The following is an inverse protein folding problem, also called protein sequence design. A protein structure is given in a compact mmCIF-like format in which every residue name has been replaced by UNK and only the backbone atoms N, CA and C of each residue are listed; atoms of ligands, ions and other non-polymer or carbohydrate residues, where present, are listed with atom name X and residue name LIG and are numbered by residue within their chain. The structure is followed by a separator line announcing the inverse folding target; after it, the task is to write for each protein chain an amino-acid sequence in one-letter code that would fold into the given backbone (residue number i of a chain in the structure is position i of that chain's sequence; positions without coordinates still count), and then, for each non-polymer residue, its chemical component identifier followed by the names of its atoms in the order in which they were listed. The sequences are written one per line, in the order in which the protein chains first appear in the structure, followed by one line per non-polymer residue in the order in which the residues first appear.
data_IF_899562222307
#
_entry.id   IF_899562222307
#
_cell.length_a   1.000
_cell.length_b   1.000
_cell.length_c   1.000
_cell.angle_alpha   90.00
_cell.angle_beta   90.00
_cell.angle_gamma   90.00
#
_symmetry.space_group_name_H-M   'P 1'
#
loop_
_entity.id
_entity.type
_entity.pdbx_description
1 polymer ?
#
# COMPACT_ATOMS: atom_id res chain seq x y z
N UNK A 1 -4.83 41.23 -10.25
CA UNK A 1 -5.36 39.94 -9.94
C UNK A 1 -4.04 39.12 -8.74
N UNK A 2 -4.97 38.68 -7.77
CA UNK A 2 -4.26 38.28 -6.45
C UNK A 2 -3.91 36.97 -6.79
N UNK A 3 -2.37 36.84 -6.93
CA UNK A 3 -2.13 35.37 -6.71
C UNK A 3 -2.72 34.45 -5.30
N UNK A 4 -3.36 33.83 -5.50
CA UNK A 4 -3.58 32.49 -4.10
C UNK A 4 -2.01 31.47 -4.27
N UNK A 5 -1.73 31.95 -3.29
CA UNK A 5 -0.52 31.08 -2.67
C UNK A 5 -1.34 30.24 -1.79
N UNK A 6 -0.30 28.60 -2.00
CA UNK A 6 -0.85 27.90 -1.41
C UNK A 6 0.24 27.34 -0.56
N UNK A 7 -0.20 27.99 0.99
CA UNK A 7 0.15 28.37 1.86
C UNK A 7 -0.78 27.35 2.67
N UNK A 8 -0.39 25.82 3.00
CA UNK A 8 -1.09 25.14 3.85
C UNK A 8 -0.21 24.24 4.24
N UNK A 9 1.11 24.44 4.76
CA UNK A 9 1.94 24.12 6.13
C UNK A 9 3.22 24.26 6.80
N UNK A 10 2.73 25.60 7.55
CA UNK A 10 3.24 26.25 8.76
C UNK A 10 2.74 26.70 9.60
N UNK A 11 2.87 26.22 10.76
CA UNK A 11 2.97 26.81 12.28
C UNK A 11 2.20 25.11 12.83
N UNK A 12 3.15 24.51 13.57
CA UNK A 12 3.32 23.80 14.87
C UNK A 12 3.98 23.74 15.87
N UNK A 13 5.06 24.77 15.77
CA UNK A 13 5.84 25.02 16.75
C UNK A 13 6.01 26.68 17.42
N UNK A 14 6.51 26.19 18.67
CA UNK A 14 6.39 27.63 19.38
C UNK A 14 5.38 27.65 20.74
N UNK A 15 5.78 26.96 21.69
CA UNK A 15 5.58 27.35 23.36
C UNK A 15 5.56 26.41 23.77
N UNK A 16 6.36 26.21 24.78
CA UNK A 16 6.68 25.75 26.71
C UNK A 16 7.88 26.92 27.10
N UNK A 17 7.68 27.80 27.67
CA UNK A 17 8.49 28.35 28.28
C UNK A 17 9.09 27.65 29.76
N UNK A 18 10.35 27.35 30.33
CA UNK A 18 10.16 27.40 31.53
C UNK A 18 9.53 27.51 32.91
N UNK A 19 9.99 26.13 33.85
CA UNK A 19 9.93 25.86 35.51
C UNK A 19 10.80 25.31 35.40
N UNK A 20 11.68 26.37 36.46
CA UNK A 20 13.18 25.48 37.14
C UNK A 20 13.16 24.62 38.33
N UNK A 21 13.93 24.35 38.72
CA UNK A 21 13.80 22.77 39.76
C UNK A 21 13.62 22.97 41.34
N UNK A 22 12.79 22.30 42.00
CA UNK A 22 13.28 21.82 43.26
C UNK A 22 13.28 20.61 43.42
N UNK A 23 14.63 20.28 44.34
CA UNK A 23 15.11 18.77 44.46
C UNK A 23 14.33 18.38 45.63
N UNK A 24 13.72 16.61 45.78
CA UNK A 24 13.83 15.90 46.93
C UNK A 24 14.26 15.19 46.65
N UNK A 25 15.28 14.55 47.56
CA UNK A 25 16.31 13.22 47.30
C UNK A 25 15.05 12.03 48.55
N UNK A 26 14.81 11.49 47.65
CA UNK A 26 14.18 9.57 48.65
C UNK A 26 14.06 8.96 48.20
N UNK A 27 15.38 8.07 48.44
CA UNK A 27 15.94 6.72 48.18
C UNK A 27 14.73 5.58 47.56
N UNK A 28 15.27 5.28 46.30
CA UNK A 28 14.46 4.25 45.46
C UNK A 28 15.63 2.79 45.66
N UNK A 29 14.98 1.76 46.41
CA UNK A 29 15.18 0.10 45.80
C UNK A 29 15.59 -0.09 44.34
N UNK A 30 16.49 -0.15 44.15
CA UNK A 30 16.70 -0.80 42.98
C UNK A 30 16.56 -2.00 42.55
N UNK A 31 14.83 -2.45 42.13
CA UNK A 31 14.58 -3.55 41.75
C UNK A 31 15.39 -3.61 40.16
N UNK A 32 16.52 -4.14 39.80
CA UNK A 32 17.18 -4.46 38.56
C UNK A 32 15.91 -5.45 37.73
N UNK A 33 15.32 -4.02 36.78
CA UNK A 33 14.68 -4.44 35.13
C UNK A 33 15.74 -4.95 34.64
N UNK A 34 16.10 -6.22 34.20
CA UNK A 34 16.42 -6.78 33.04
C UNK A 34 16.20 -6.02 32.18
N UNK A 35 16.71 -5.21 30.82
CA UNK A 35 16.24 -4.54 29.53
C UNK A 35 15.83 -5.90 28.76
N UNK A 36 14.66 -6.03 28.60
CA UNK A 36 14.16 -6.75 27.49
C UNK A 36 14.64 -6.40 26.53
N UNK A 37 16.46 -7.14 25.90
CA UNK A 37 16.96 -7.03 24.66
C UNK A 37 15.42 -7.53 23.78
N UNK A 38 15.10 -6.52 22.96
CA UNK A 38 14.62 -6.75 21.31
C UNK A 38 15.12 -7.00 20.79
N UNK A 39 15.26 -8.31 20.40
CA UNK A 39 15.79 -9.35 19.25
C UNK A 39 15.55 -8.48 18.12
N UNK A 40 16.82 -8.29 17.34
CA UNK A 40 16.43 -7.56 16.12
C UNK A 40 15.73 -8.41 15.01
N UNK A 41 14.63 -8.25 15.03
CA UNK A 41 13.72 -8.63 13.93
C UNK A 41 13.83 -9.24 12.47
N UNK A 42 15.00 -8.32 12.10
CA UNK A 42 15.57 -8.52 10.92
C UNK A 42 16.42 -10.07 10.64
N UNK A 43 17.15 -10.61 11.59
CA UNK A 43 17.02 -12.17 11.72
C UNK A 43 16.51 -13.13 11.21
N UNK A 44 14.96 -12.80 11.46
CA UNK A 44 13.63 -13.84 10.99
C UNK A 44 13.57 -14.00 9.44
N UNK A 45 13.89 -12.63 8.54
CA UNK A 45 13.24 -13.01 7.54
C UNK A 45 14.66 -13.38 6.79
N UNK A 46 14.23 -14.11 5.41
CA UNK A 46 15.33 -14.54 4.33
C UNK A 46 15.10 -13.74 3.20
N UNK A 47 15.97 -13.38 2.55
CA UNK A 47 16.01 -12.57 1.42
C UNK A 47 16.06 -13.56 0.12
N UNK A 48 15.23 -13.23 -0.77
CA UNK A 48 15.42 -14.39 -2.10
C UNK A 48 15.14 -13.46 -3.38
N UNK A 49 15.21 -14.62 -4.27
CA UNK A 49 14.78 -14.07 -5.63
C UNK A 49 14.09 -15.10 -6.34
N UNK A 50 13.04 -14.87 -7.24
CA UNK A 50 12.75 -15.17 -8.18
C UNK A 50 12.73 -14.67 -9.47
N UNK A 51 12.73 -15.52 -10.86
CA UNK A 51 12.75 -15.27 -12.16
C UNK A 51 11.93 -15.68 -12.42
N UNK A 52 11.04 -14.41 -12.85
CA UNK A 52 9.78 -15.02 -13.53
C UNK A 52 9.04 -14.19 -14.12
N UNK A 53 8.46 -13.73 -15.25
CA UNK A 53 7.41 -12.77 -16.37
C UNK A 53 8.81 -11.90 -17.04
N UNK A 54 10.00 -12.58 -17.44
CA UNK A 54 11.12 -11.90 -17.88
C UNK A 54 11.72 -10.97 -16.56
N UNK A 55 11.59 -10.91 -15.81
CA UNK A 55 12.18 -10.39 -14.40
C UNK A 55 12.70 -11.01 -13.53
N UNK A 56 14.06 -9.97 -12.69
CA UNK A 56 14.19 -11.01 -11.27
C UNK A 56 13.25 -10.40 -10.30
N UNK A 57 12.55 -10.75 -9.44
CA UNK A 57 11.67 -10.05 -8.07
C UNK A 57 12.29 -10.88 -7.12
N UNK A 58 12.83 -9.40 -5.82
CA UNK A 58 13.04 -9.87 -4.80
C UNK A 58 12.14 -10.12 -3.52
N UNK A 59 12.18 -10.98 -2.65
CA UNK A 59 11.36 -11.07 -1.88
C UNK A 59 11.52 -11.30 -0.65
N UNK A 60 11.48 -10.76 0.24
CA UNK A 60 11.20 -11.60 1.89
C UNK A 60 10.11 -12.79 2.51
N UNK A 61 11.25 -13.51 2.91
CA UNK A 61 10.10 -14.91 3.28
C UNK A 61 10.50 -15.28 4.95
N UNK A 62 9.23 -15.69 5.66
CA UNK A 62 9.57 -16.18 7.05
C UNK A 62 8.62 -17.40 7.26
N UNK A 63 8.91 -18.16 8.38
CA UNK A 63 8.34 -19.26 8.76
C UNK A 63 8.11 -20.58 7.22
N UNK A 64 6.84 -21.44 7.88
CA UNK A 64 6.87 -22.63 6.39
C UNK A 64 5.46 -23.10 6.80
N UNK A 65 4.73 -23.66 5.65
CA UNK A 65 3.64 -24.12 5.16
C UNK A 65 2.69 -23.16 4.04
N UNK A 66 1.82 -23.51 3.96
CA UNK A 66 0.53 -22.92 3.18
C UNK A 66 0.95 -21.54 2.37
N UNK A 67 1.11 -21.10 1.74
CA UNK A 67 2.06 -19.72 1.00
C UNK A 67 0.74 -18.50 1.74
N UNK A 68 1.17 -17.56 2.45
CA UNK A 68 0.52 -16.12 2.04
C UNK A 68 1.22 -15.38 1.37
N UNK A 69 0.87 -14.36 0.55
CA UNK A 69 1.80 -13.62 -0.34
C UNK A 69 1.35 -12.24 -0.16
N UNK A 70 2.28 -11.22 0.09
CA UNK A 70 1.88 -10.09 0.74
C UNK A 70 2.43 -9.21 -0.96
N UNK A 71 1.60 -7.83 -0.94
CA UNK A 71 2.11 -7.49 -1.82
C UNK A 71 1.87 -5.61 -1.85
N UNK A 72 2.73 -4.60 -1.91
CA UNK A 72 2.64 -3.68 -1.23
C UNK A 72 2.44 -2.50 -2.35
N UNK A 73 2.13 -1.46 -1.84
CA UNK A 73 1.74 -0.30 -3.00
C UNK A 73 3.03 0.73 -3.51
N UNK A 74 2.32 2.04 -3.71
CA UNK A 74 3.82 3.39 -3.80
C UNK A 74 3.08 4.23 -2.54
N UNK A 75 4.47 4.63 -1.82
CA UNK A 75 5.54 4.37 -2.24
C UNK A 75 6.43 3.12 -1.18
N UNK A 76 5.52 2.00 -0.94
CA UNK A 76 6.46 1.08 -0.50
C UNK A 76 6.90 -0.25 -1.32
N UNK A 77 7.45 -0.84 0.14
CA UNK A 77 8.24 -2.15 -0.75
C UNK A 77 7.60 -3.43 0.85
N UNK A 78 7.95 -4.73 0.57
CA UNK A 78 7.57 -5.71 1.14
C UNK A 78 7.75 -5.76 2.73
N UNK A 79 8.37 -4.59 3.07
CA UNK A 79 9.00 -4.08 4.42
C UNK A 79 8.05 -3.58 5.74
N UNK A 80 6.88 -2.87 4.84
CA UNK A 80 5.67 -2.82 4.86
C UNK A 80 4.75 -3.88 5.86
N UNK A 81 5.08 -5.15 5.66
CA UNK A 81 4.31 -5.73 6.00
C UNK A 81 4.73 -6.92 7.18
N UNK A 82 5.90 -6.05 7.55
CA UNK A 82 6.87 -7.36 8.62
C UNK A 82 6.23 -7.86 9.32
N UNK A 83 5.67 -7.16 10.79
CA UNK A 83 4.50 -7.68 11.51
C UNK A 83 3.64 -8.33 11.48
N UNK A 84 2.61 -8.47 10.25
CA UNK A 84 1.79 -9.19 9.39
C UNK A 84 2.27 -10.71 8.99
N UNK A 85 3.55 -10.16 8.69
CA UNK A 85 4.40 -11.49 8.16
C UNK A 85 4.67 -12.56 9.40
N UNK A 86 5.38 -11.74 10.12
CA UNK A 86 5.69 -12.18 11.39
C UNK A 86 4.86 -12.76 12.16
N UNK A 87 3.27 -12.41 12.14
CA UNK A 87 2.13 -13.11 12.90
C UNK A 87 2.15 -14.41 12.27
N UNK A 88 1.88 -14.34 10.90
CA UNK A 88 1.75 -15.52 9.57
C UNK A 88 2.58 -16.38 9.98
N UNK A 89 3.80 -16.00 9.68
CA UNK A 89 5.04 -17.46 10.34
C UNK A 89 4.96 -18.42 10.99
N UNK A 90 4.21 -18.52 11.97
CA UNK A 90 3.89 -19.52 12.76
C UNK A 90 3.24 -20.87 11.78
N UNK A 91 2.27 -20.69 11.24
CA UNK A 91 1.66 -21.53 10.49
C UNK A 91 1.64 -21.79 8.97
N UNK A 92 1.96 -20.70 8.33
CA UNK A 92 2.67 -20.16 6.82
C UNK A 92 3.96 -19.46 6.77
N UNK A 93 4.09 -20.00 5.00
CA UNK A 93 5.17 -19.21 4.43
C UNK A 93 4.45 -18.20 4.48
N UNK A 94 4.91 -17.33 5.19
CA UNK A 94 4.66 -15.98 4.92
C UNK A 94 5.61 -14.82 3.81
N UNK A 95 5.37 -14.47 2.36
CA UNK A 95 6.36 -14.00 1.29
C UNK A 95 5.89 -12.57 1.45
N UNK A 96 6.66 -11.16 1.39
CA UNK A 96 6.54 -10.17 1.21
C UNK A 96 7.57 -9.43 0.09
N UNK A 97 6.61 -9.96 -1.09
CA UNK A 97 7.04 -9.81 -2.27
C UNK A 97 7.58 -7.92 -2.49
N UNK A 98 8.71 -7.73 -3.26
CA UNK A 98 9.01 -6.58 -3.92
C UNK A 98 8.58 -6.22 -5.14
N UNK A 99 7.91 -6.06 -5.37
CA UNK A 99 6.67 -5.50 -6.73
C UNK A 99 8.06 -5.10 -7.85
N UNK A 100 7.57 -5.44 -9.09
CA UNK A 100 8.11 -5.31 -10.28
C UNK A 100 8.56 -3.61 -9.94
N UNK A 101 10.08 -2.74 -10.18
CA UNK A 101 10.56 -1.36 -10.32
C UNK A 101 10.30 -1.14 -8.84
N UNK A 102 10.28 -1.83 -7.68
CA UNK A 102 10.37 -1.02 -6.34
C UNK A 102 12.12 -2.04 -5.77
N UNK A 103 12.63 -1.33 -4.70
CA UNK A 103 13.60 -1.78 -4.00
C UNK A 103 14.52 -2.94 -4.98
N UNK A 104 14.74 -3.83 -3.84
CA UNK A 104 15.95 -4.87 -5.11
C UNK A 104 15.21 -5.96 -6.13
N UNK A 105 14.16 -5.04 -6.25
CA UNK A 105 13.40 -6.33 -7.82
C UNK A 105 13.89 -5.24 -9.00
N UNK A 106 13.92 -6.00 -10.08
CA UNK A 106 14.03 -5.33 -11.54
C UNK A 106 13.03 -4.20 -11.57
N UNK A 107 13.94 -3.52 -12.63
CA UNK A 107 13.53 -2.53 -12.52
C UNK A 107 13.68 -2.05 -14.55
N UNK A 108 12.25 -2.37 -15.17
CA UNK A 108 12.05 -1.81 -16.69
C UNK A 108 12.22 -0.98 -16.96
N UNK A 109 12.36 0.05 -18.07
CA UNK A 109 12.51 1.25 -18.44
C UNK A 109 11.30 1.80 -18.67
N UNK A 110 10.38 0.66 -19.85
CA UNK A 110 9.74 1.25 -20.42
C UNK A 110 7.70 0.92 -20.16
N UNK A 111 6.94 1.52 -20.17
CA UNK A 111 5.64 1.80 -19.87
C UNK A 111 5.09 0.64 -19.67
N UNK A 112 5.11 -0.33 -21.21
CA UNK A 112 4.64 -1.36 -20.92
C UNK A 112 4.43 -2.64 -20.39
N UNK A 113 5.28 -2.71 -19.46
CA UNK A 113 6.55 -3.22 -18.50
C UNK A 113 5.86 -3.48 -17.24
N UNK A 114 4.69 -1.84 -17.14
CA UNK A 114 4.45 -1.67 -15.96
C UNK A 114 3.00 -1.62 -15.86
N UNK A 115 1.84 -2.39 -16.87
CA UNK A 115 0.86 -2.56 -17.01
C UNK A 115 0.28 -3.20 -16.17
N UNK A 116 -0.87 -3.21 -15.74
CA UNK A 116 -1.74 -4.15 -14.69
C UNK A 116 -1.52 -5.21 -15.20
N UNK A 117 -2.08 -6.13 -16.35
CA UNK A 117 -1.92 -7.50 -17.02
C UNK A 117 -0.31 -8.15 -16.29
N UNK A 118 0.40 -7.19 -17.09
CA UNK A 118 1.22 -7.54 -16.57
C UNK A 118 2.58 -7.60 -15.35
N UNK A 119 1.70 -7.47 -14.57
CA UNK A 119 2.02 -6.82 -13.01
C UNK A 119 0.98 -8.33 -12.70
N UNK A 120 -0.02 -8.62 -13.10
CA UNK A 120 -1.10 -10.07 -12.75
C UNK A 120 -0.23 -11.16 -13.00
N UNK A 121 0.31 -11.02 -14.09
CA UNK A 121 1.26 -12.15 -14.29
C UNK A 121 2.61 -12.38 -13.86
N UNK A 122 3.55 -11.56 -13.23
CA UNK A 122 4.18 -12.04 -12.05
C UNK A 122 3.77 -12.49 -11.04
N UNK A 123 2.53 -11.90 -10.70
CA UNK A 123 2.08 -12.37 -9.19
C UNK A 123 1.36 -14.38 -9.36
N UNK A 124 1.27 -14.37 -10.98
CA UNK A 124 1.02 -15.56 -11.53
C UNK A 124 1.76 -16.19 -11.17
N UNK A 125 2.86 -16.20 -12.02
CA UNK A 125 4.39 -16.84 -12.50
C UNK A 125 5.15 -16.91 -10.92
N UNK A 126 5.01 -15.76 -10.20
CA UNK A 126 5.77 -16.03 -8.99
C UNK A 126 5.02 -17.42 -7.46
N UNK A 127 3.59 -17.20 -7.65
CA UNK A 127 2.88 -17.62 -6.51
C UNK A 127 2.84 -19.69 -7.21
N UNK A 128 3.34 -19.52 -8.62
CA UNK A 128 3.66 -21.03 -9.26
C UNK A 128 4.82 -21.25 -8.27
N UNK A 129 6.11 -20.75 -8.82
CA UNK A 129 7.52 -20.65 -8.43
C UNK A 129 7.69 -21.16 -7.23
N UNK A 130 7.05 -20.15 -6.00
CA UNK A 130 7.82 -20.06 -4.79
C UNK A 130 5.99 -20.67 -3.69
N UNK A 131 4.77 -20.63 -4.25
CA UNK A 131 3.92 -21.51 -3.69
C UNK A 131 4.04 -22.95 -4.02
N UNK A 132 4.14 -23.48 -5.25
CA UNK A 132 3.85 -24.58 -6.10
C UNK A 132 3.08 -24.42 -7.37
N UNK A 133 3.12 -25.38 -7.99
CA UNK A 133 2.02 -25.41 -8.88
C UNK A 133 0.89 -25.84 -9.02
N UNK A 134 -0.26 -25.65 -8.84
CA UNK A 134 -1.54 -25.57 -8.77
C UNK A 134 -2.06 -25.75 -7.29
N UNK A 135 -1.26 -25.05 -6.45
CA UNK A 135 -1.08 -24.75 -5.08
C UNK A 135 -2.18 -23.75 -4.84
N UNK A 136 -3.22 -23.81 -3.86
CA UNK A 136 -4.18 -21.83 -3.65
C UNK A 136 -3.17 -21.70 -2.56
N UNK A 137 -3.48 -20.06 -2.66
CA UNK A 137 -2.46 -19.71 -1.55
C UNK A 137 -3.58 -18.03 -0.90
N UNK A 138 -3.23 -17.42 -0.02
CA UNK A 138 -3.68 -16.68 0.48
C UNK A 138 -3.06 -15.25 -0.09
N UNK A 139 -3.88 -14.23 -0.64
CA UNK A 139 -3.63 -12.61 -1.04
C UNK A 139 -3.76 -11.91 -0.17
N UNK A 140 -2.99 -10.75 0.45
CA UNK A 140 -2.78 -9.85 0.90
C UNK A 140 -2.23 -8.51 0.34
N UNK A 141 -2.80 -7.31 0.17
CA UNK A 141 -2.27 -6.48 -0.46
C UNK A 141 -3.20 -5.29 -0.53
N UNK A 142 -2.41 -4.04 -0.85
CA UNK A 142 -2.58 -2.55 -0.19
C UNK A 142 -2.30 -2.14 -1.65
N UNK A 143 -2.96 -0.72 -1.78
CA UNK A 143 -3.09 0.15 -2.60
C UNK A 143 -2.38 -0.09 -3.98
N UNK A 144 -1.44 0.07 -4.69
CA UNK A 144 -1.17 -0.52 -5.89
C UNK A 144 -1.32 -1.94 -6.29
N UNK A 145 -0.46 -2.58 -5.14
CA UNK A 145 -0.33 -4.41 -5.13
C UNK A 145 -2.06 -4.46 -4.54
N UNK A 146 -2.92 -4.03 -4.12
CA UNK A 146 -4.59 -4.49 -3.97
C UNK A 146 -5.17 -3.62 -5.02
N UNK A 147 -4.52 -3.01 -6.41
CA UNK A 147 -5.22 -3.43 -7.69
C UNK A 147 -4.70 -4.22 -8.52
N UNK A 148 -3.54 -4.59 -8.85
CA UNK A 148 -3.31 -5.71 -8.89
C UNK A 148 -3.88 -7.03 -8.56
N UNK A 149 -3.90 -7.33 -7.30
CA UNK A 149 -4.31 -8.40 -6.51
C UNK A 149 -6.38 -8.41 -6.72
N UNK A 150 -6.99 -7.06 -6.89
CA UNK A 150 -8.85 -7.49 -7.75
C UNK A 150 -8.27 -8.10 -9.25
N UNK A 151 -7.55 -7.21 -9.64
CA UNK A 151 -7.69 -8.03 -10.78
C UNK A 151 -6.85 -9.26 -11.19
N UNK A 152 -6.10 -9.46 -10.43
CA UNK A 152 -5.73 -11.38 -10.04
C UNK A 152 -6.51 -12.14 -10.12
N UNK A 153 -7.54 -11.93 -8.77
CA UNK A 153 -8.67 -12.30 -8.66
C UNK A 153 -9.63 -12.42 -9.45
N UNK A 154 -9.99 -11.87 -10.68
CA UNK A 154 -10.89 -11.47 -11.25
C UNK A 154 -9.91 -12.83 -12.69
N UNK A 155 -9.03 -12.45 -12.81
CA UNK A 155 -8.59 -13.60 -13.65
C UNK A 155 -7.80 -15.20 -13.58
N UNK A 156 -7.83 -15.50 -11.69
CA UNK A 156 -6.89 -16.46 -11.70
C UNK A 156 -7.50 -17.12 -9.95
N UNK A 157 -9.31 -17.11 -10.02
CA UNK A 157 -9.66 -17.02 -9.36
C UNK A 157 -9.14 -18.08 -8.28
N UNK A 158 -9.08 -19.46 -9.32
CA UNK A 158 -8.97 -20.88 -8.34
C UNK A 158 -7.58 -21.17 -7.94
N UNK A 159 -6.85 -20.12 -8.14
CA UNK A 159 -5.26 -19.90 -7.26
C UNK A 159 -5.52 -19.06 -6.21
N UNK A 160 -7.02 -18.91 -5.46
CA UNK A 160 -6.74 -18.24 -4.31
C UNK A 160 -7.64 -18.92 -3.50
N UNK A 161 -7.42 -19.05 -2.23
CA UNK A 161 -8.19 -19.40 -0.77
C UNK A 161 -9.00 -18.22 -0.44
N UNK A 162 -7.90 -17.25 -0.47
CA UNK A 162 -8.70 -16.57 0.47
C UNK A 162 -8.35 -14.53 -0.24
N UNK A 163 -9.21 -13.70 -0.18
CA UNK A 163 -8.39 -12.48 -0.79
C UNK A 163 -8.66 -11.00 0.44
N UNK A 164 -7.25 -10.68 0.77
CA UNK A 164 -7.50 -9.78 1.94
C UNK A 164 -6.91 -8.34 1.11
N UNK A 165 -7.86 -7.03 0.87
CA UNK A 165 -7.49 -5.84 0.17
C UNK A 165 -7.44 -4.95 1.62
N UNK A 166 -6.35 -4.37 1.69
CA UNK A 166 -6.38 -3.01 2.66
C UNK A 166 -5.89 -1.65 1.84
N UNK A 167 -7.16 -0.76 2.08
CA UNK A 167 -6.67 0.62 1.01
C UNK A 167 -6.24 0.43 -0.02
N UNK A 168 -7.51 -0.36 -0.43
CA UNK A 168 -7.39 -0.51 -2.24
C UNK A 168 -8.45 -0.34 -2.74
N UNK A 169 -8.85 0.07 -3.52
CA UNK A 169 -10.00 0.63 -4.19
C UNK A 169 -9.70 -0.93 -6.08
N UNK A 170 -11.45 -1.53 -5.65
CA UNK A 170 -11.95 -2.18 -6.99
C UNK A 170 -12.01 -1.14 -8.08
N UNK A 171 -11.73 -1.76 -9.17
CA UNK A 171 -11.22 -0.97 -10.42
C UNK A 171 -12.23 -0.63 -10.77
N UNK A 172 -13.58 -0.83 -11.03
CA UNK A 172 -14.81 -0.48 -11.38
C UNK A 172 -15.68 0.66 -10.38
N UNK A 173 -14.99 0.19 -9.01
CA UNK A 173 -15.23 1.37 -7.82
C UNK A 173 -14.69 2.51 -7.93
N UNK A 174 -13.60 2.42 -8.67
CA UNK A 174 -12.06 3.38 -8.37
C UNK A 174 -12.53 4.48 -10.00
N UNK A 175 -12.62 3.67 -10.76
CA UNK A 175 -13.10 4.85 -12.27
C UNK A 175 -14.47 5.49 -11.90
N UNK A 176 -15.78 4.98 -11.39
CA UNK A 176 -16.72 5.54 -10.78
C UNK A 176 -16.38 6.40 -10.05
N UNK A 177 -15.60 6.48 -8.78
CA UNK A 177 -15.26 7.53 -7.85
C UNK A 177 -14.51 8.62 -8.45
N UNK A 178 -13.86 8.30 -9.36
CA UNK A 178 -13.08 9.67 -9.63
C UNK A 178 -13.98 9.92 -10.94
N UNK A 179 -15.26 9.34 -11.41
CA UNK A 179 -16.41 9.99 -12.37
C UNK A 179 -17.09 11.07 -12.08
N UNK A 180 -17.64 10.50 -10.77
CA UNK A 180 -18.93 10.69 -10.15
C UNK A 180 -18.76 11.61 -8.75
N UNK A 181 -17.74 11.81 -8.12
CA UNK A 181 -16.99 12.25 -6.79
C UNK A 181 -15.82 13.16 -7.00
N UNK A 182 -16.41 14.82 -7.07
CA UNK A 182 -15.86 16.01 -6.80
C UNK A 182 -14.90 15.60 -5.71
N UNK A 183 -14.77 15.24 -4.46
CA UNK A 183 -13.77 14.89 -3.50
C UNK A 183 -12.88 14.25 -3.58
N UNK A 184 -12.82 12.96 -4.55
CA UNK A 184 -12.26 12.02 -4.88
C UNK A 184 -11.53 12.47 -6.33
N UNK A 185 -11.81 13.15 -6.98
CA UNK A 185 -11.03 13.51 -7.74
C UNK A 185 -9.94 14.49 -7.26
N UNK A 186 -10.27 15.52 -6.56
CA UNK A 186 -9.55 15.81 -6.20
C UNK A 186 -8.77 15.26 -5.18
N UNK A 187 -8.66 14.51 -3.93
CA UNK A 187 -7.81 13.96 -3.41
C UNK A 187 -7.22 12.88 -4.27
N UNK A 188 -7.35 12.29 -5.50
CA UNK A 188 -6.98 11.60 -6.83
C UNK A 188 -5.61 12.85 -7.54
N UNK A 189 -5.39 14.32 -7.10
CA UNK A 189 -4.52 15.20 -7.98
C UNK A 189 -3.38 14.67 -7.88
N UNK A 190 -2.22 13.90 -6.87
CA UNK A 190 -1.41 13.59 -7.49
C UNK A 190 -1.02 12.81 -8.20
N UNK A 191 -2.10 12.13 -8.97
CA UNK A 191 -1.87 10.94 -10.17
C UNK A 191 -1.31 11.81 -10.97
N UNK A 192 -1.71 13.26 -11.29
CA UNK A 192 -1.36 13.91 -12.50
C UNK A 192 0.33 14.14 -12.45
N UNK A 193 0.88 15.16 -10.51
CA UNK A 193 1.78 14.94 -10.97
C UNK A 193 2.87 14.24 -11.40
N UNK A 194 2.60 12.81 -10.68
CA UNK A 194 3.22 11.51 -10.92
C UNK A 194 3.40 11.29 -12.49
N UNK A 195 2.58 11.55 -13.14
CA UNK A 195 2.60 11.64 -14.74
C UNK A 195 3.06 12.62 -15.44
N UNK A 196 3.68 13.74 -14.53
CA UNK A 196 4.17 14.98 -15.45
C UNK A 196 3.62 16.17 -15.53
N UNK A 197 2.41 16.12 -15.51
CA UNK A 197 1.62 17.61 -15.11
C UNK A 197 2.07 18.41 -13.88
N UNK A 198 2.24 19.73 -14.53
CA UNK A 198 3.20 20.17 -13.31
C UNK A 198 2.19 21.91 -13.36
N UNK A 199 2.39 22.54 -12.34
CA UNK A 199 2.00 24.14 -12.34
C UNK A 199 3.34 24.84 -12.86
N UNK A 200 2.76 25.69 -13.63
CA UNK A 200 3.89 26.57 -14.24
C UNK A 200 5.28 26.80 -13.37
N UNK A 201 6.04 26.65 -14.04
CA UNK A 201 7.41 26.53 -12.65
C UNK A 201 7.63 25.47 -12.21
N UNK A 202 7.25 24.58 -11.87
CA UNK A 202 7.54 23.06 -11.24
C UNK A 202 8.68 22.33 -12.45
N UNK A 203 9.05 21.48 -11.80
CA UNK A 203 9.86 20.53 -12.71
C UNK A 203 9.68 19.29 -12.54
N UNK A 204 9.63 18.49 -13.73
CA UNK A 204 8.86 17.06 -13.73
C UNK A 204 9.73 16.49 -12.84
N UNK A 205 9.17 15.24 -12.56
CA UNK A 205 9.75 14.17 -11.66
C UNK A 205 10.54 13.51 -12.64
N UNK A 206 11.42 13.97 -13.14
CA UNK A 206 12.39 12.95 -14.23
C UNK A 206 13.50 11.87 -13.60
N UNK A 207 14.48 10.97 -13.93
CA UNK A 207 15.46 10.41 -13.39
C UNK A 207 16.70 11.21 -13.06
N UNK A 208 16.65 12.78 -12.83
CA UNK A 208 17.62 13.77 -12.52
C UNK A 208 16.83 14.21 -10.95
N UNK A 209 15.92 13.92 -10.80
CA UNK A 209 15.02 14.48 -9.03
C UNK A 209 14.71 13.46 -8.61
N UNK A 210 14.62 12.36 -9.18
CA UNK A 210 13.41 11.18 -8.64
C UNK A 210 13.95 10.05 -7.39
N UNK A 211 15.30 10.38 -6.98
CA UNK A 211 15.62 9.64 -5.47
C UNK A 211 15.49 11.37 -4.54
N UNK A 212 15.68 12.48 -5.00
CA UNK A 212 15.53 13.93 -3.93
C UNK A 212 13.81 13.56 -3.70
N UNK A 213 12.92 13.37 -4.90
CA UNK A 213 11.47 13.35 -4.67
C UNK A 213 11.23 12.61 -3.82
N UNK A 214 11.67 10.85 -4.16
CA UNK A 214 11.02 9.70 -3.61
C UNK A 214 11.77 9.75 -2.04
N UNK A 215 12.66 10.23 -1.99
CA UNK A 215 13.45 10.33 -0.61
C UNK A 215 12.92 11.17 0.76
N UNK A 216 12.93 12.51 -0.21
CA UNK A 216 11.84 13.82 0.64
C UNK A 216 10.47 12.96 1.32
N UNK A 217 9.75 13.01 -0.11
CA UNK A 217 8.42 12.36 0.77
C UNK A 217 8.62 11.06 1.18
N UNK A 218 9.40 10.27 1.51
CA UNK A 218 9.35 8.85 2.28
C UNK A 218 9.57 8.91 3.61
N UNK A 219 10.93 10.45 3.97
CA UNK A 219 11.07 10.70 4.73
C UNK A 219 10.56 11.85 5.43
N UNK A 220 10.02 12.57 5.43
CA UNK A 220 8.80 13.93 5.61
C UNK A 220 7.08 12.95 5.87
N UNK A 221 6.77 11.72 5.41
CA UNK A 221 5.93 10.87 5.38
C UNK A 221 5.49 10.13 6.90
N UNK A 222 4.62 8.94 6.60
CA UNK A 222 4.32 7.74 7.49
C UNK A 222 5.43 7.26 8.16
N UNK A 223 6.88 7.55 7.54
CA UNK A 223 8.56 6.41 8.44
C UNK A 223 8.57 7.07 9.19
N UNK A 224 8.39 8.55 9.30
CA UNK A 224 9.07 9.46 10.43
C UNK A 224 7.80 9.35 11.60
N UNK A 225 6.70 9.19 11.24
CA UNK A 225 5.44 8.79 12.19
C UNK A 225 5.60 7.87 12.94
N UNK A 226 6.08 6.66 12.29
CA UNK A 226 6.34 5.44 13.18
C UNK A 226 7.25 5.15 13.84
N UNK A 227 8.57 5.96 13.52
CA UNK A 227 9.97 6.44 14.00
C UNK A 227 9.35 7.07 15.86
N UNK A 228 8.65 8.16 15.20
CA UNK A 228 8.11 8.82 16.48
C UNK A 228 7.60 8.40 17.05
N UNK A 229 6.46 7.43 16.94
CA UNK A 229 5.52 6.48 17.77
C UNK A 229 6.34 5.26 18.44
N UNK A 230 7.67 5.17 18.02
CA UNK A 230 8.37 4.15 18.76
C UNK A 230 8.36 2.93 17.89
N UNK A 231 7.70 2.73 17.02
CA UNK A 231 7.15 1.44 16.39
C UNK A 231 8.01 0.95 15.62
N UNK A 232 8.83 1.68 14.73
CA UNK A 232 10.13 1.77 13.72
C UNK A 232 10.77 2.08 14.72
N UNK A 233 12.30 1.51 14.80
CA UNK A 233 13.85 2.18 15.17
C UNK A 233 14.39 3.04 13.73
N UNK A 234 15.41 3.77 14.14
CA UNK A 234 16.32 4.46 13.20
C UNK A 234 17.16 3.14 12.13
N UNK A 235 16.61 2.19 12.44
CA UNK A 235 17.66 1.03 11.52
C UNK A 235 16.21 0.88 10.67
N UNK A 236 15.31 0.40 11.30
CA UNK A 236 13.85 0.47 10.43
C UNK A 236 13.86 1.67 8.76
N UNK A 237 13.87 3.06 9.95
CA UNK A 237 13.86 4.30 8.83
C UNK A 237 14.83 3.99 7.72
N UNK A 238 16.39 3.30 8.30
CA UNK A 238 17.06 3.06 6.87
C UNK A 238 16.92 2.30 6.09
N UNK A 239 16.70 1.19 6.26
CA UNK A 239 15.73 0.16 5.38
C UNK A 239 14.93 0.63 4.08
N UNK A 240 13.85 1.60 4.66
CA UNK A 240 13.32 2.60 4.07
C UNK A 240 13.72 3.38 2.81
N UNK A 241 14.92 4.59 2.97
CA UNK A 241 15.68 5.05 2.79
C UNK A 241 16.75 4.58 1.46
N UNK A 242 17.33 3.04 2.14
CA UNK A 242 17.78 2.17 1.09
C UNK A 242 16.70 1.70 0.16
N UNK A 243 15.66 1.26 0.41
CA UNK A 243 15.02 0.75 -0.59
C UNK A 243 14.63 1.90 -1.66
N UNK A 244 14.34 3.14 -1.28
CA UNK A 244 13.91 4.49 -2.03
C UNK A 244 15.35 4.61 -2.62
N UNK A 245 16.18 4.74 -2.14
CA UNK A 245 17.40 5.40 -2.99
C UNK A 245 18.23 3.85 -3.75
N UNK A 246 17.43 3.07 -4.10
CA UNK A 246 17.45 2.02 -5.43
C UNK A 246 17.92 2.45 -6.59
N UNK A 247 18.93 2.40 -7.86
CA UNK A 247 18.74 3.22 -9.07
C UNK A 247 17.35 2.52 -9.43
N UNK A 248 16.82 3.34 -10.18
CA UNK A 248 15.28 3.52 -10.52
C UNK A 248 14.18 3.08 -9.59
N UNK A 249 14.27 3.15 -8.53
CA UNK A 249 13.34 2.55 -7.66
C UNK A 249 12.09 3.79 -7.67
N UNK A 250 12.44 5.41 -7.67
CA UNK A 250 11.52 6.11 -7.90
C UNK A 250 10.37 5.97 -8.78
N UNK A 251 11.43 6.08 -10.26
CA UNK A 251 10.44 5.89 -11.74
C UNK A 251 10.07 4.41 -12.34
N UNK A 252 10.21 3.51 -11.31
CA UNK A 252 9.38 3.03 -11.09
C UNK A 252 8.58 2.04 -10.81
N UNK A 253 8.19 2.81 -9.37
CA UNK A 253 6.94 3.69 -8.64
C UNK A 253 6.16 4.09 -9.37
N UNK A 254 6.81 5.13 -9.86
CA UNK A 254 5.90 6.33 -10.90
C UNK A 254 5.37 5.74 -11.66
N UNK A 255 6.33 4.46 -13.12
CA UNK A 255 5.32 4.20 -13.87
C UNK A 255 4.53 3.19 -13.65
N UNK A 256 3.77 3.06 -12.05
CA UNK A 256 2.50 2.57 -12.30
C UNK A 256 1.11 3.34 -12.60
N UNK A 257 1.86 4.38 -12.33
CA UNK A 257 0.43 5.57 -12.50
C UNK A 257 0.87 6.07 -14.22
N UNK A 258 1.62 6.31 -14.57
CA UNK A 258 1.62 6.52 -15.98
C UNK A 258 1.26 5.80 -17.21
N UNK A 259 1.55 4.27 -16.87
CA UNK A 259 1.82 3.12 -17.37
C UNK A 259 -0.27 3.09 -17.96
N UNK A 260 -0.88 3.44 -16.78
CA UNK A 260 -2.47 2.69 -16.77
C UNK A 260 -2.98 3.80 -16.10
N UNK A 261 -2.72 5.04 -16.28
CA UNK A 261 -3.60 6.68 -16.48
C UNK A 261 -3.53 7.55 -17.17
N UNK A 262 -4.22 7.01 -18.34
CA UNK A 262 -4.06 8.20 -19.27
C UNK A 262 -4.96 9.52 -18.98
N UNK A 263 -4.05 10.86 -19.17
CA UNK A 263 -4.56 11.79 -18.67
C UNK A 263 -4.83 12.68 -19.97
N UNK A 264 -6.26 13.10 -19.53
CA UNK A 264 -6.56 14.02 -20.89
C UNK A 264 -5.63 15.02 -21.10
N UNK A 265 -4.70 15.71 -22.53
CA UNK A 265 -3.84 16.71 -22.73
C UNK A 265 -3.92 17.90 -21.71
N UNK A 266 -3.24 18.76 -20.95
CA UNK A 266 -3.40 19.63 -19.98
C UNK A 266 -4.08 20.82 -21.06
N UNK A 267 -5.03 21.35 -20.56
CA UNK A 267 -5.46 22.51 -20.99
C UNK A 267 -5.77 23.61 -19.73
N UNK A 268 -5.02 25.18 -19.86
CA UNK A 268 -5.41 26.41 -18.61
C UNK A 268 -6.87 26.36 -18.08
N UNK A 269 -7.96 25.66 -19.89
CA UNK A 269 -9.46 25.93 -19.34
C UNK A 269 -10.03 24.79 -17.98
N UNK A 270 -9.15 24.13 -17.84
CA UNK A 270 -9.54 22.82 -17.38
C UNK A 270 -8.63 22.08 -16.17
N UNK A 271 -9.08 22.68 -15.20
CA UNK A 271 -7.62 22.73 -13.73
C UNK A 271 -8.09 20.98 -13.51
N UNK A 272 -6.94 20.53 -13.72
CA UNK A 272 -6.67 18.89 -12.82
C UNK A 272 -7.76 18.14 -11.98
N UNK A 273 -7.95 19.30 -10.76
CA UNK A 273 -9.38 18.88 -10.40
C UNK A 273 -10.84 18.89 -10.94
N UNK A 274 -11.15 19.36 -12.13
CA UNK A 274 -12.01 18.94 -12.95
C UNK A 274 -12.20 17.75 -13.69
N UNK A 275 -11.10 17.22 -14.42
CA UNK A 275 -10.70 16.44 -15.18
C UNK A 275 -10.74 14.76 -14.52
N UNK A 276 -11.73 14.03 -14.93
CA UNK A 276 -11.16 12.56 -14.55
C UNK A 276 -9.96 11.89 -15.54
N UNK A 277 -9.18 11.24 -14.29
CA UNK A 277 -8.24 10.55 -14.85
C UNK A 277 -9.21 9.56 -15.51
N UNK A 278 -8.20 9.02 -16.71
CA UNK A 278 -8.95 7.80 -17.47
C UNK A 278 -8.44 6.84 -16.84
N UNK A 279 -8.65 6.18 -15.77
CA UNK A 279 -8.52 4.54 -15.74
C UNK A 279 -9.94 4.16 -15.84
N UNK A 280 -9.44 3.29 -16.77
CA UNK A 280 -10.71 2.26 -17.62
C UNK A 280 -10.39 0.80 -16.71
N UNK A 281 -11.79 0.57 -15.92
CA UNK A 281 -11.67 -0.27 -15.28
C UNK A 281 -11.98 -1.82 -16.42
N UNK A 282 -12.69 -1.20 -17.81
CA UNK A 282 -12.58 -2.78 -18.84
C UNK A 282 -10.95 -2.92 -19.24
N UNK A 283 -10.33 -1.70 -19.15
CA UNK A 283 -8.99 -1.90 -19.76
C UNK A 283 -8.12 -2.74 -19.01
N UNK A 284 -8.39 -2.27 -18.05
CA UNK A 284 -7.37 -3.19 -17.25
C UNK A 284 -7.84 -4.58 -16.61
N UNK A 285 -9.24 -4.98 -16.58
CA UNK A 285 -9.90 -6.43 -16.23
C UNK A 285 -10.51 -6.87 -17.76
N UNK A 286 -9.74 -6.34 -19.47
CA UNK A 286 -9.73 -7.04 -20.43
C UNK A 286 -9.39 -8.61 -19.95
N UNK A 287 -10.43 -9.80 -20.53
CA UNK A 287 -9.94 -10.98 -20.62
C UNK A 287 -9.99 -12.02 -19.71
N UNK A 288 -10.27 -11.30 -18.13
CA UNK A 288 -10.42 -11.61 -17.31
C UNK A 288 -12.03 -12.65 -17.36
N UNK A 289 -11.51 -13.65 -16.48
CA UNK A 289 -12.88 -14.84 -16.55
C UNK A 289 -14.08 -14.28 -15.77
N UNK A 290 -14.04 -13.25 -14.61
CA UNK A 290 -15.29 -13.29 -14.42
C UNK A 290 -14.87 -11.70 -13.40
N UNK A 291 -15.43 -10.40 -13.47
CA UNK A 291 -15.19 -9.42 -13.23
C UNK A 291 -16.34 -9.58 -11.83
N UNK A 292 -17.24 -10.13 -11.69
CA UNK A 292 -17.76 -10.60 -10.38
C UNK A 292 -16.32 -11.85 -9.48
N UNK A 293 -15.99 -11.30 -8.38
CA UNK A 293 -15.13 -12.29 -7.58
C UNK A 293 -15.77 -13.27 -6.42
N UNK A 294 -15.96 -13.95 -6.59
CA UNK A 294 -15.95 -15.33 -6.02
C UNK A 294 -15.63 -16.00 -4.58
N UNK A 295 -14.03 -15.39 -4.34
CA UNK A 295 -13.09 -15.71 -3.72
C UNK A 295 -13.90 -14.95 -2.12
N UNK A 296 -13.67 -16.05 -1.01
CA UNK A 296 -13.92 -15.25 -0.24
C UNK A 296 -12.79 -13.57 0.38
N UNK A 297 -13.53 -12.64 0.32
CA UNK A 297 -12.89 -11.45 0.71
C UNK A 297 -12.95 -10.86 1.79
N UNK A 298 -11.79 -10.15 2.52
CA UNK A 298 -12.07 -9.20 3.49
C UNK A 298 -11.82 -7.71 3.06
N UNK A 299 -12.17 -7.19 2.92
CA UNK A 299 -11.35 -5.37 2.96
C UNK A 299 -11.29 -4.83 4.31
N UNK A 300 -10.24 -4.37 4.85
CA UNK A 300 -9.62 -3.44 5.54
C UNK A 300 -9.52 -2.24 5.24
N UNK A 301 -10.22 -1.13 6.11
CA UNK A 301 -9.84 0.07 5.22
C UNK A 301 -9.78 1.24 6.55
N UNK A 302 -8.68 2.17 6.30
CA UNK A 302 -8.31 3.54 7.25
C UNK A 302 -9.12 4.40 6.48
N UNK A 303 -10.13 4.90 7.49
CA UNK A 303 -11.28 6.11 7.00
C UNK A 303 -10.64 7.05 6.99
N UNK A 304 -9.74 7.86 7.31
CA UNK A 304 -9.06 8.39 6.82
C UNK A 304 -7.99 8.88 5.72
N UNK A 305 -8.25 7.96 5.29
CA UNK A 305 -7.60 7.89 4.11
C UNK A 305 -7.77 8.77 2.99
N UNK A 306 -6.71 9.85 2.86
CA UNK A 306 -6.79 11.21 1.88
C UNK A 306 -6.75 10.83 0.35
N UNK A 307 -6.34 10.01 0.02
CA UNK A 307 -6.04 9.84 -2.01
C UNK A 307 -7.43 8.44 -1.75
N UNK A 308 -7.68 7.49 -0.93
CA UNK A 308 -8.71 6.97 -1.58
C UNK A 308 -10.10 6.96 -0.14
N UNK A 309 -10.68 7.91 -0.34
CA UNK A 309 -12.18 8.19 0.21
C UNK A 309 -12.99 7.37 0.09
N UNK A 310 -13.34 6.98 1.24
CA UNK A 310 -14.50 6.22 1.90
C UNK A 310 -15.72 5.29 0.80
N UNK A 311 -16.05 6.74 0.13
CA UNK A 311 -16.85 6.33 -1.16
C UNK A 311 -16.45 4.78 -2.32
N UNK A 312 -15.32 4.27 -2.50
CA UNK A 312 -14.82 3.24 -2.80
C UNK A 312 -15.16 2.19 -2.01
N UNK A 313 -16.16 2.18 -0.59
CA UNK A 313 -16.78 0.90 0.00
C UNK A 313 -18.27 0.71 -0.91
N UNK A 314 -18.70 2.28 -1.15
CA UNK A 314 -20.06 2.23 -1.56
C UNK A 314 -20.56 0.62 -2.91
N UNK A 315 -21.19 0.03 -2.43
CA UNK A 315 -21.98 -0.60 -3.76
C UNK A 315 -20.41 -1.70 -3.83
N UNK A 316 -19.35 -2.23 -2.84
CA UNK A 316 -18.72 -3.36 -3.39
C UNK A 316 -18.95 -4.28 -3.36
N UNK A 317 -20.13 -4.52 -2.55
CA UNK A 317 -20.88 -6.07 -2.17
C UNK A 317 -21.43 -6.71 -4.16
N UNK A 318 -21.31 -5.34 -4.78
CA UNK A 318 -21.83 -5.85 -6.17
C UNK A 318 -21.00 -6.89 -6.94
N UNK A 319 -20.22 -6.12 -6.84
CA UNK A 319 -18.25 -7.15 -7.09
C UNK A 319 -17.97 -7.70 -6.50
N UNK A 320 -18.24 -8.03 -5.18
CA UNK A 320 -17.49 -9.38 -4.54
C UNK A 320 -18.56 -10.36 -3.61
N UNK A 321 -18.87 -11.31 -4.16
CA UNK A 321 -20.17 -11.87 -2.96
C UNK A 321 -20.14 -12.50 -2.24
N UNK A 322 -18.64 -12.57 -1.58
CA UNK A 322 -18.24 -13.09 -0.13
C UNK A 322 -17.29 -12.40 0.34
N UNK A 323 -17.91 -11.17 0.79
CA UNK A 323 -17.40 -9.71 1.33
C UNK A 323 -17.68 -9.54 2.66
N UNK A 324 -16.16 -9.73 3.27
CA UNK A 324 -16.00 -8.69 5.02
C UNK A 324 -15.64 -7.99 4.83
N UNK A 325 -15.97 -6.70 5.97
CA UNK A 325 -15.16 -5.48 6.30
C UNK A 325 -15.05 -5.11 7.33
N UNK A 326 -13.40 -4.72 7.75
CA UNK A 326 -13.27 -4.15 8.54
C UNK A 326 -13.14 -2.70 8.91
N UNK A 327 -13.60 -1.67 9.41
CA UNK A 327 -13.58 -0.33 9.05
C UNK A 327 -12.26 0.14 10.37
N UNK A 328 -11.48 1.31 9.96
CA UNK A 328 -10.56 1.67 11.50
C UNK A 328 -11.24 2.98 11.35
N UNK A 329 -11.73 3.77 11.74
CA UNK A 329 -12.57 4.86 12.12
C UNK A 329 -11.40 6.12 11.77
N UNK A 330 -9.79 6.21 13.08
CA UNK A 330 -9.08 6.65 13.49
C UNK A 330 -7.86 6.36 12.54
N UNK A 331 -7.59 5.51 11.79
CA UNK A 331 -6.54 5.26 10.63
C UNK A 331 -6.83 5.47 9.55
N UNK A 332 -5.34 6.34 8.73
CA UNK A 332 -5.62 6.54 7.43
C UNK A 332 -5.24 5.79 6.36
N UNK A 333 -4.52 5.63 5.34
CA UNK A 333 -4.32 4.94 3.90
C UNK A 333 -2.98 3.65 4.52
N UNK A 334 -2.37 3.99 5.89
CA UNK A 334 -1.26 3.20 6.03
C UNK A 334 -1.49 2.21 7.41
N UNK A 335 -2.90 2.13 7.58
CA UNK A 335 -3.49 1.27 8.60
C UNK A 335 -2.85 0.40 9.10
N UNK A 336 -2.11 -0.48 7.90
CA UNK A 336 -1.82 -1.82 8.28
C UNK A 336 0.07 -1.53 9.39
N UNK A 337 0.56 -0.44 9.04
CA UNK A 337 1.45 -0.01 10.25
C UNK A 337 0.70 0.83 11.38
N UNK A 338 -0.10 2.13 11.28
CA UNK A 338 -0.55 2.73 12.30
C UNK A 338 -1.57 1.84 13.19
N UNK A 339 -2.17 0.24 12.75
CA UNK A 339 -2.68 -0.42 13.69
C UNK A 339 -1.96 -1.73 13.78
N UNK A 340 -0.82 -1.95 13.51
CA UNK A 340 -0.30 -3.22 13.45
C UNK A 340 -0.43 -4.37 13.94
N UNK A 341 -0.62 -4.24 15.04
CA UNK A 341 -0.92 -5.45 15.69
C UNK A 341 -2.30 -6.28 15.47
N UNK A 342 -3.44 -4.95 15.34
CA UNK A 342 -4.73 -5.42 15.20
C UNK A 342 -4.97 -5.53 13.48
N UNK A 343 -4.33 -5.39 12.57
CA UNK A 343 -4.70 -5.80 11.69
C UNK A 343 -3.75 -7.09 11.32
N UNK A 344 -2.54 -7.41 12.00
CA UNK A 344 -2.30 -8.62 11.89
C UNK A 344 -3.19 -9.57 12.73
N UNK A 345 -3.79 -9.67 13.70
CA UNK A 345 -4.44 -10.30 14.63
C UNK A 345 -5.66 -10.87 13.40
N UNK A 346 -6.25 -9.18 12.78
CA UNK A 346 -7.53 -9.69 11.80
C UNK A 346 -7.27 -10.27 10.81
N UNK A 347 -6.08 -10.23 10.21
CA UNK A 347 -5.58 -10.84 8.36
C UNK A 347 -5.53 -12.55 9.28
N UNK A 348 -4.98 -13.01 10.46
CA UNK A 348 -4.99 -14.29 11.09
C UNK A 348 -6.50 -14.81 11.39
N UNK A 349 -7.32 -13.62 12.25
CA UNK A 349 -8.81 -14.45 12.00
C UNK A 349 -9.47 -14.76 11.30
N UNK A 350 -9.29 -13.98 10.08
CA UNK A 350 -9.53 -14.56 8.61
C UNK A 350 -9.31 -15.56 7.85
N UNK A 351 -8.27 -14.94 7.93
CA UNK A 351 -7.06 -16.91 7.43
C UNK A 351 -8.01 -18.08 7.93
N UNK A 352 -7.74 -17.81 9.40
CA UNK A 352 -8.42 -19.22 9.93
C UNK A 352 -9.79 -19.75 9.86
N UNK A 353 -10.25 -18.49 9.20
CA UNK A 353 -12.17 -18.79 8.95
C UNK A 353 -12.81 -18.39 10.47
N UNK A 354 -12.60 -17.87 11.34
CA UNK A 354 -13.23 -17.37 12.46
C UNK A 354 -14.04 -16.32 11.78
N UNK A 355 -15.25 -16.27 12.79
CA UNK A 355 -16.37 -15.06 11.77
C UNK A 355 -15.94 -13.39 12.28
N UNK A 356 -15.72 -13.00 11.05
CA UNK A 356 -15.93 -11.58 10.42
C UNK A 356 -17.25 -11.12 10.45
N UNK A 357 -17.53 -9.63 11.04
CA UNK A 357 -18.86 -9.04 10.40
C UNK A 357 -18.92 -8.88 9.20
N UNK A 358 -20.27 -9.29 8.86
CA UNK A 358 -20.62 -9.71 7.62
C UNK A 358 -21.39 -8.04 7.14
N UNK A 359 -20.71 -7.19 6.40
CA UNK A 359 -21.68 -6.27 5.74
C UNK A 359 -22.61 -5.20 6.09
N UNK A 360 -23.04 -5.42 7.13
CA UNK A 360 -24.32 -4.61 7.89
C UNK A 360 -23.64 -2.69 8.24
N UNK A 361 -22.41 -3.24 8.74
CA UNK A 361 -21.35 -1.94 9.41
C UNK A 361 -21.39 -1.10 8.14
N UNK A 362 -20.85 -1.52 6.99
CA UNK A 362 -20.18 -0.24 6.18
C UNK A 362 -20.96 0.58 5.16
N UNK A 363 -21.96 -0.33 5.27
CA UNK A 363 -23.48 0.88 4.04
C UNK A 363 -23.79 1.94 4.79
N UNK A 364 -23.17 2.48 6.36
CA UNK A 364 -24.11 3.15 6.97
C UNK A 364 -22.97 4.21 6.96
N UNK A 365 -21.73 3.86 6.92
CA UNK A 365 -20.66 4.80 6.87
C UNK A 365 -20.00 5.45 5.15
N UNK A 366 -20.55 4.68 4.16
CA UNK A 366 -20.40 5.02 2.76
C UNK A 366 -21.49 5.62 2.09
N UNK A 367 -22.76 6.14 3.31
CA UNK A 367 -23.40 7.36 2.62
C UNK A 367 -23.18 8.77 3.27
#
# INVERSE_FOLDING_TARGET
MRAFTIGLFRDFALRWRRIGPAALISGVLVMGILPCHAQSTTSAFTDNYADVNGVRLHYASVGQGPLILFLHGYPSFWYQWKDQMLEMSRDHLAVGLDMRGYNLSSKPTDLESYKVKTLVEDVRQFAEKVGGKNKKFVLVAHDWGATVAWVFAMHYPEMLEKLIIINGAHPFLSEREVRENAAQRYASNYIFVFNGYLAPGEKPIDETNTVEYGTRRAHTGFVDAEVKKGHYSEEDRQRWIDAWSQPGSTTGGLNYYRANHRNPPFNETHPASTIAHSWSAKEVTEGAKSVTIKVPTLVIWGMKDPALLVGHLSGLDKWVANLSVKLYPDSDHWVMLDKYEEVAHDIRKYVEGKDFPKESAYRTAAR
#
